data_IF_551685571737
#
_entry.id   IF_551685571737
#
_cell.length_a   1.000
_cell.length_b   1.000
_cell.length_c   1.000
_cell.angle_alpha   90.00
_cell.angle_beta   90.00
_cell.angle_gamma   90.00
#
_symmetry.space_group_name_H-M   'P 1'
#
loop_
_entity.id
_entity.type
_entity.pdbx_description
1 polymer ?
#
# COMPACT_ATOMS: atom_id res chain seq x y z
N UNK A 1 13.58 0.81 1.73
CA UNK A 1 11.99 0.52 1.19
C UNK A 1 11.67 -0.90 0.50
N UNK A 2 10.93 -1.81 1.38
CA UNK A 2 10.66 -2.78 0.69
C UNK A 2 9.37 -2.70 -0.05
N UNK A 3 9.17 -2.86 -1.45
CA UNK A 3 7.94 -3.20 -2.03
C UNK A 3 7.29 -4.57 -2.37
N UNK A 4 6.33 -4.72 -1.91
CA UNK A 4 5.42 -6.17 -1.76
C UNK A 4 4.45 -5.61 -2.49
N UNK A 5 4.19 -6.42 -3.54
CA UNK A 5 2.94 -6.64 -4.42
C UNK A 5 1.93 -7.31 -3.78
N UNK A 6 0.65 -7.92 -3.94
CA UNK A 6 0.04 -9.09 -4.05
C UNK A 6 0.19 -10.37 -4.58
N UNK A 7 1.46 -10.30 -5.41
CA UNK A 7 1.99 -11.91 -5.17
C UNK A 7 1.93 -12.88 -4.36
N UNK A 8 1.57 -12.91 -3.25
CA UNK A 8 1.77 -13.80 -2.61
C UNK A 8 0.83 -15.12 -2.50
N UNK A 9 1.03 -15.36 -3.85
CA UNK A 9 0.24 -17.10 -3.62
C UNK A 9 0.99 -17.96 -2.89
N UNK A 10 1.87 -17.90 -2.35
CA UNK A 10 2.59 -19.26 -1.01
C UNK A 10 2.89 -18.76 -0.10
N UNK A 11 2.78 -17.68 0.08
CA UNK A 11 3.14 -16.63 1.49
C UNK A 11 1.87 -16.09 2.36
N UNK A 12 1.79 -16.26 3.20
CA UNK A 12 0.63 -15.79 4.11
C UNK A 12 1.24 -13.78 4.48
N UNK A 13 0.12 -13.44 4.35
CA UNK A 13 0.48 -11.92 4.57
C UNK A 13 1.12 -11.93 5.71
N UNK A 14 1.05 -11.96 7.42
CA UNK A 14 1.79 -12.32 8.14
C UNK A 14 3.21 -12.71 7.84
N UNK A 15 3.92 -13.75 6.63
CA UNK A 15 4.76 -14.15 6.85
C UNK A 15 5.84 -13.33 5.95
N UNK A 16 4.91 -12.44 5.11
CA UNK A 16 5.75 -10.90 4.55
C UNK A 16 5.96 -9.98 5.29
N UNK A 17 5.14 -9.82 6.06
CA UNK A 17 5.05 -8.65 7.24
C UNK A 17 6.05 -9.19 8.23
N UNK A 18 5.89 -9.92 8.77
CA UNK A 18 7.17 -10.53 9.89
C UNK A 18 8.71 -10.20 9.05
N UNK A 19 8.67 -10.61 8.16
CA UNK A 19 9.76 -10.58 7.25
C UNK A 19 10.48 -9.62 6.55
N UNK A 20 9.34 -8.46 6.67
CA UNK A 20 9.82 -7.14 6.34
C UNK A 20 10.21 -6.60 7.66
N UNK A 21 10.10 -7.11 8.84
CA UNK A 21 10.27 -6.47 9.82
C UNK A 21 11.51 -7.04 10.18
N UNK A 22 11.94 -8.01 10.16
CA UNK A 22 12.95 -8.64 10.30
C UNK A 22 14.23 -8.35 9.42
N UNK A 23 13.95 -7.45 7.91
CA UNK A 23 15.12 -6.82 7.19
C UNK A 23 15.04 -5.48 6.94
N UNK A 24 14.28 -5.17 7.54
CA UNK A 24 14.07 -3.61 7.45
C UNK A 24 15.16 -3.23 8.60
N UNK A 25 15.88 -1.77 8.53
CA UNK A 25 16.43 -1.07 9.50
C UNK A 25 15.49 -0.50 10.00
N UNK A 26 15.83 -0.01 11.43
CA UNK A 26 14.63 1.58 12.11
C UNK A 26 15.03 2.41 11.49
N UNK A 27 13.64 2.89 10.89
CA UNK A 27 13.43 3.88 9.77
C UNK A 27 13.00 3.53 8.45
N UNK A 28 13.25 2.34 8.25
CA UNK A 28 13.05 1.59 6.94
C UNK A 28 11.45 1.32 6.66
N UNK A 29 11.18 1.52 5.34
CA UNK A 29 9.91 1.49 5.37
C UNK A 29 9.41 -0.31 4.24
N UNK A 30 8.14 -0.21 4.49
CA UNK A 30 7.55 -1.69 3.75
C UNK A 30 6.28 -1.06 2.81
N UNK A 31 6.41 -0.93 1.86
CA UNK A 31 4.96 -0.64 1.02
C UNK A 31 4.51 -1.35 -0.11
N UNK A 32 3.38 -2.31 0.50
CA UNK A 32 1.92 -3.21 0.30
C UNK A 32 1.13 -2.44 -0.94
N UNK A 33 1.00 -3.49 -1.57
CA UNK A 33 -0.17 -3.59 -2.49
C UNK A 33 -0.89 -4.67 -2.25
N UNK A 34 -2.82 -4.42 -2.03
CA UNK A 34 -3.48 -5.57 -1.79
C UNK A 34 -4.72 -5.09 -1.82
N UNK A 35 -5.40 -6.21 -2.13
CA UNK A 35 -7.15 -5.96 -2.30
C UNK A 35 -7.71 -5.29 -0.39
N UNK A 36 -8.29 -4.25 -1.24
CA UNK A 36 -9.17 -3.31 0.14
C UNK A 36 -9.21 -4.19 1.63
N UNK A 37 -10.18 -5.12 1.28
CA UNK A 37 -10.89 -6.20 2.51
C UNK A 37 -9.66 -6.71 3.36
N UNK A 38 -8.93 -6.87 2.84
CA UNK A 38 -7.38 -7.19 3.71
C UNK A 38 -6.96 -5.96 4.61
N UNK A 39 -7.61 -4.65 4.38
CA UNK A 39 -6.57 -3.93 5.30
C UNK A 39 -6.55 -3.82 6.59
N UNK A 40 -8.02 -4.16 6.87
CA UNK A 40 -7.82 -4.32 8.67
C UNK A 40 -6.92 -5.34 9.13
N UNK A 41 -6.78 -6.83 7.91
CA UNK A 41 -5.73 -7.38 8.59
C UNK A 41 -4.06 -6.92 8.48
N UNK A 42 -3.90 -5.95 7.01
CA UNK A 42 -3.00 -5.31 7.47
C UNK A 42 -2.09 -4.65 8.23
N UNK A 43 -3.21 -3.84 8.62
CA UNK A 43 -2.86 -2.67 9.77
C UNK A 43 -2.82 -3.71 11.09
N UNK A 44 -3.42 -4.44 11.25
CA UNK A 44 -3.00 -5.19 12.48
C UNK A 44 -2.20 -6.42 12.74
N UNK A 45 -1.59 -6.40 11.47
CA UNK A 45 -0.33 -7.48 11.54
C UNK A 45 0.86 -6.21 11.68
N UNK A 46 0.83 -5.48 10.75
CA UNK A 46 2.02 -4.08 10.94
C UNK A 46 2.00 -3.71 12.38
N UNK A 47 1.01 -3.57 12.92
CA UNK A 47 1.03 -3.16 14.31
C UNK A 47 1.62 -4.34 15.44
N UNK A 48 1.62 -5.21 15.26
CA UNK A 48 1.85 -6.89 15.85
C UNK A 48 3.53 -6.29 15.60
N UNK A 49 3.90 -6.17 14.68
CA UNK A 49 5.57 -6.45 14.18
C UNK A 49 6.21 -4.90 14.04
N UNK A 50 5.33 -4.31 14.76
CA UNK A 50 6.03 -2.67 14.83
C UNK A 50 6.25 -1.71 14.00
N UNK A 51 5.92 -2.36 12.60
CA UNK A 51 5.69 -1.23 11.68
C UNK A 51 4.23 -0.59 11.48
N UNK A 52 4.92 1.00 11.90
CA UNK A 52 3.70 1.84 12.22
C UNK A 52 2.78 2.33 10.67
N UNK A 53 1.79 1.56 10.25
CA UNK A 53 1.23 2.59 8.85
C UNK A 53 1.55 3.80 8.98
N UNK A 54 2.12 4.58 8.01
CA UNK A 54 2.52 6.41 7.90
C UNK A 54 1.29 6.30 6.73
N UNK A 55 1.03 6.50 5.54
CA UNK A 55 0.42 6.77 4.52
C UNK A 55 0.00 5.53 3.95
N UNK A 56 -1.54 5.73 2.82
CA UNK A 56 -2.37 4.85 2.89
C UNK A 56 -2.93 5.16 1.65
N UNK A 57 -3.30 4.72 0.31
CA UNK A 57 -4.23 5.60 -0.69
C UNK A 57 -5.23 4.48 -0.91
N UNK A 58 -6.25 4.73 -1.80
CA UNK A 58 -7.23 3.68 -1.94
C UNK A 58 -7.01 4.31 -3.92
N UNK A 59 -6.68 2.61 -4.30
CA UNK A 59 -6.76 2.79 -6.03
C UNK A 59 -8.17 2.17 -6.45
N UNK A 60 -8.64 3.10 -7.55
CA UNK A 60 -9.77 3.07 -8.12
C UNK A 60 -9.78 2.79 -9.17
N UNK A 61 -10.16 1.99 -10.36
CA UNK A 61 -10.63 2.20 -11.78
C UNK A 61 -11.02 3.60 -12.09
N UNK A 62 -11.70 4.43 -12.00
CA UNK A 62 -12.17 5.67 -11.99
C UNK A 62 -12.98 6.03 -11.25
N UNK A 63 -13.09 8.07 -11.70
CA UNK A 63 -13.96 8.51 -10.14
C UNK A 63 -15.11 7.94 -9.89
N UNK A 64 -15.73 7.93 -8.91
CA UNK A 64 -16.70 7.26 -8.22
C UNK A 64 -16.98 5.66 -8.40
N UNK A 65 -15.81 5.24 -8.38
CA UNK A 65 -15.42 3.40 -8.87
C UNK A 65 -15.41 2.89 -7.25
N UNK A 66 -15.78 1.91 -6.95
CA UNK A 66 -15.22 1.35 -5.85
C UNK A 66 -13.94 1.41 -6.09
N UNK A 67 -12.52 1.39 -4.89
CA UNK A 67 -11.78 0.77 -4.77
C UNK A 67 -11.28 -0.75 -5.16
N UNK A 68 -10.21 -0.94 -5.80
CA UNK A 68 -9.93 -2.25 -5.97
C UNK A 68 -8.60 -2.80 -5.34
N UNK A 69 -7.86 -1.90 -4.93
CA UNK A 69 -6.70 -1.97 -4.67
C UNK A 69 -6.71 -0.78 -3.40
N UNK A 70 -5.31 -1.26 -2.53
CA UNK A 70 -5.22 -0.55 -1.30
C UNK A 70 -3.23 -0.08 -1.26
N UNK A 71 -3.20 0.59 -1.38
CA UNK A 71 -1.49 1.31 -1.33
C UNK A 71 -1.06 1.22 0.13
N UNK A 72 -0.62 0.90 1.26
CA UNK A 72 -0.11 1.13 2.68
C UNK A 72 1.52 1.10 2.11
N UNK A 73 2.03 2.06 3.13
CA UNK A 73 3.68 1.85 3.85
C UNK A 73 3.47 2.35 5.33
N UNK A 74 4.34 1.18 5.65
CA UNK A 74 4.39 1.38 7.26
C UNK A 74 5.95 1.38 7.41
N UNK A 75 6.58 2.07 8.42
CA UNK A 75 7.87 2.52 8.77
C UNK A 75 8.26 2.05 10.07
N UNK A 76 9.30 0.85 10.07
CA UNK A 76 10.07 0.58 11.16
C UNK A 76 10.20 1.36 12.02
N UNK A 77 9.36 1.37 13.36
CA UNK A 77 9.50 1.98 14.58
C UNK A 77 8.84 3.10 14.34
N UNK A 78 8.17 3.86 13.68
CA UNK A 78 7.54 4.87 13.31
C UNK A 78 6.85 5.39 14.13
N UNK A 79 6.30 6.47 14.42
CA UNK A 79 5.22 6.78 15.37
C UNK A 79 4.18 6.51 14.96
N UNK A 80 2.71 6.84 16.06
CA UNK A 80 1.21 6.73 15.35
C UNK A 80 1.20 8.23 14.33
N UNK A 81 0.35 7.93 13.45
CA UNK A 81 -0.19 9.30 12.54
C UNK A 81 -0.25 8.42 10.93
N UNK A 82 -1.61 7.89 10.62
CA UNK A 82 -1.75 7.66 9.78
C UNK A 82 -2.22 8.63 8.53
N UNK A 83 -1.36 8.74 7.59
CA UNK A 83 -2.23 9.75 6.76
C UNK A 83 -3.16 9.30 5.62
N UNK A 84 -4.00 9.53 5.09
CA UNK A 84 -4.74 8.76 4.49
C UNK A 84 -4.47 10.07 3.02
N UNK A 85 -4.08 9.86 1.57
CA UNK A 85 -3.83 10.48 0.82
C UNK A 85 -5.43 10.39 -0.13
N UNK A 86 -5.47 11.37 -1.05
CA UNK A 86 -6.52 10.91 -2.32
C UNK A 86 -6.73 9.65 -3.30
N UNK A 87 -7.46 9.19 -3.40
CA UNK A 87 -7.83 8.00 -3.82
C UNK A 87 -7.09 8.26 -5.55
N UNK A 88 -6.26 7.27 -5.71
CA UNK A 88 -5.68 7.37 -7.24
C UNK A 88 -6.89 6.87 -8.06
N UNK A 89 -6.88 7.60 -9.51
CA UNK A 89 -7.92 7.13 -10.37
C UNK A 89 -6.78 6.49 -11.10
N UNK A 90 -7.30 5.08 -12.09
CA UNK A 90 -6.35 4.91 -13.22
C UNK A 90 -6.96 5.05 -14.42
N UNK A 91 -8.32 5.74 -14.77
CA UNK A 91 -8.59 5.61 -16.21
C UNK A 91 -9.62 6.93 -15.61
N UNK A 92 -9.53 7.87 -16.80
CA UNK A 92 -10.72 9.22 -17.00
C UNK A 92 -11.54 8.73 -17.62
N UNK A 93 -12.24 9.74 -17.95
CA UNK A 93 -13.98 9.23 -18.10
C UNK A 93 -13.50 8.53 -19.66
N UNK A 94 -12.42 9.02 -20.51
CA UNK A 94 -12.52 8.88 -22.11
C UNK A 94 -11.86 7.10 -22.00
N UNK A 95 -11.47 6.89 -20.86
CA UNK A 95 -10.91 5.12 -20.72
C UNK A 95 -9.11 5.37 -20.75
N UNK A 96 -8.36 6.62 -21.04
CA UNK A 96 -7.44 6.83 -20.90
C UNK A 96 -6.89 6.38 -19.48
N UNK A 97 -5.47 6.60 -19.52
CA UNK A 97 -4.47 6.59 -18.14
C UNK A 97 -4.57 8.01 -17.48
N UNK A 98 -4.97 8.28 -16.77
CA UNK A 98 -4.74 9.61 -15.79
C UNK A 98 -3.39 10.00 -15.66
N UNK A 99 -3.51 11.25 -15.55
CA UNK A 99 -2.02 11.96 -15.61
C UNK A 99 -1.40 11.34 -14.47
N UNK A 100 -1.92 11.39 -13.43
CA UNK A 100 -1.10 10.74 -12.05
C UNK A 100 -0.54 9.47 -12.53
N UNK A 101 -1.21 8.45 -13.25
CA UNK A 101 -0.72 6.89 -12.99
C UNK A 101 0.18 7.18 -14.05
N UNK A 102 -0.16 7.86 -15.19
CA UNK A 102 1.19 8.28 -15.95
C UNK A 102 2.77 8.28 -15.92
N UNK A 103 2.29 9.42 -14.59
CA UNK A 103 3.60 10.30 -13.67
C UNK A 103 4.36 8.64 -13.05
N UNK A 104 3.26 7.94 -12.69
CA UNK A 104 3.86 6.94 -11.75
C UNK A 104 4.91 6.33 -12.54
N UNK A 105 4.32 6.06 -13.50
CA UNK A 105 4.77 5.10 -14.32
C UNK A 105 6.39 5.79 -15.25
N UNK A 106 6.27 7.23 -15.39
CA UNK A 106 7.27 7.93 -15.81
C UNK A 106 7.14 7.98 -16.96
N UNK A 107 5.77 8.36 -17.62
CA UNK A 107 5.66 8.74 -18.64
C UNK A 107 5.12 10.10 -19.07
N UNK A 108 5.35 10.52 -17.91
CA UNK A 108 5.28 11.95 -17.87
C UNK A 108 5.99 13.07 -17.17
#
# INVERSE_FOLDING_TARGET
TLNISRHEVEMELEDVIAGAQYLLKQGGSLTMVHKPFRLSDMISLMKKYHLEPKRMRMVQPSEGKEPNMVLIEAVKGGKSYLKVLPSLNVYDKDGNYTKEVLKIYGML
#
